data_IF_829990896507
#
_entry.id   IF_829990896507
#
_cell.length_a   1.000
_cell.length_b   1.000
_cell.length_c   1.000
_cell.angle_alpha   90.00
_cell.angle_beta   90.00
_cell.angle_gamma   90.00
#
_symmetry.space_group_name_H-M   'P 1'
#
loop_
_entity.id
_entity.type
_entity.pdbx_description
1 polymer ?
#
# COMPACT_ATOMS: atom_id res chain seq x y z
N UNK A 1 10.17 -8.08 -73.14
CA UNK A 1 9.35 -7.67 -71.80
C UNK A 1 9.84 -7.61 -70.63
N UNK A 2 10.29 -6.23 -70.37
CA UNK A 2 11.22 -6.05 -68.97
C UNK A 2 10.45 -6.19 -67.84
N UNK A 3 11.11 -7.10 -66.70
CA UNK A 3 9.96 -6.32 -65.82
C UNK A 3 10.80 -5.39 -65.06
N UNK A 4 10.10 -4.32 -64.56
CA UNK A 4 9.98 -2.87 -63.96
C UNK A 4 9.94 -3.57 -62.14
N UNK A 5 11.36 -3.44 -61.65
CA UNK A 5 11.03 -3.59 -59.64
C UNK A 5 10.25 -2.72 -59.75
N UNK A 6 9.24 -3.24 -58.77
CA UNK A 6 8.57 -2.24 -58.27
C UNK A 6 9.03 -2.22 -56.42
N UNK A 7 9.52 -0.74 -56.77
CA UNK A 7 10.12 0.08 -55.34
C UNK A 7 9.11 -0.38 -53.92
N UNK A 8 9.11 -1.64 -53.14
CA UNK A 8 8.34 -1.64 -52.01
C UNK A 8 9.48 -0.58 -50.48
N UNK A 9 8.82 0.45 -50.99
CA UNK A 9 8.37 1.88 -49.99
C UNK A 9 7.41 1.53 -49.19
N UNK A 10 7.10 0.28 -48.37
CA UNK A 10 6.60 0.02 -47.10
C UNK A 10 7.19 0.88 -46.28
N UNK A 11 6.25 1.83 -45.21
CA UNK A 11 6.41 2.88 -44.41
C UNK A 11 6.73 2.14 -43.07
N UNK A 12 8.10 2.20 -42.54
CA UNK A 12 8.29 1.28 -41.03
C UNK A 12 7.39 2.37 -40.41
N UNK A 13 6.55 1.45 -40.06
CA UNK A 13 5.76 2.51 -38.65
C UNK A 13 6.49 2.35 -37.66
N UNK A 14 7.44 3.23 -37.38
CA UNK A 14 8.35 3.00 -35.96
C UNK A 14 6.85 2.80 -34.82
N UNK A 15 7.05 1.46 -34.46
CA UNK A 15 6.10 1.55 -33.24
C UNK A 15 6.76 2.03 -32.10
N UNK A 16 5.99 2.92 -31.77
CA UNK A 16 6.53 3.65 -30.83
C UNK A 16 6.53 2.63 -29.72
N UNK A 17 7.85 2.42 -29.09
CA UNK A 17 8.31 1.71 -27.90
C UNK A 17 7.58 1.86 -26.97
N UNK A 18 6.46 1.87 -26.41
CA UNK A 18 5.79 1.86 -25.15
C UNK A 18 6.53 1.20 -24.09
N UNK A 19 7.51 2.17 -23.49
CA UNK A 19 7.61 1.75 -22.00
C UNK A 19 6.82 0.42 -21.29
N UNK A 20 7.70 -0.58 -21.01
CA UNK A 20 6.14 -1.25 -20.23
C UNK A 20 6.22 -1.12 -19.12
N UNK A 21 4.96 -0.66 -18.39
CA UNK A 21 4.21 0.03 -16.94
C UNK A 21 4.80 -1.13 -15.99
N UNK A 22 5.62 -0.35 -15.06
CA UNK A 22 5.94 -1.35 -13.74
C UNK A 22 4.73 -1.67 -13.03
N UNK A 23 4.68 -2.97 -12.80
CA UNK A 23 3.44 -3.28 -11.80
C UNK A 23 3.83 -3.27 -9.97
N UNK A 24 3.15 -3.08 -9.53
CA UNK A 24 2.75 -3.02 -7.78
C UNK A 24 1.57 -3.71 -7.46
N UNK A 25 1.46 -4.95 -7.36
CA UNK A 25 1.11 -6.58 -7.11
C UNK A 25 1.09 -6.29 -5.26
N UNK A 26 -0.31 -5.87 -5.10
CA UNK A 26 -0.49 -5.64 -3.39
C UNK A 26 -2.00 -6.20 -3.04
N UNK A 27 -1.15 -7.15 -2.33
CA UNK A 27 -2.14 -8.30 -1.07
C UNK A 27 -2.61 -7.66 0.13
N UNK A 28 -3.62 -6.99 0.75
CA UNK A 28 -4.04 -6.28 2.05
C UNK A 28 -4.56 -7.29 3.05
N UNK A 29 -4.23 -6.75 3.74
CA UNK A 29 -4.81 -7.82 5.25
C UNK A 29 -6.33 -7.26 5.51
N UNK A 30 -6.30 -5.98 5.53
CA UNK A 30 -8.21 -5.22 5.28
C UNK A 30 -8.52 -5.89 4.24
N UNK A 31 -10.73 -5.82 3.80
CA UNK A 31 -11.35 -5.87 3.27
C UNK A 31 -11.38 -4.45 2.77
N UNK A 32 -11.21 -3.80 3.13
CA UNK A 32 -11.96 -2.09 2.36
C UNK A 32 -11.03 -1.33 2.85
N UNK A 33 -10.08 -0.76 4.15
CA UNK A 33 -9.68 0.80 3.77
C UNK A 33 -8.34 0.55 3.64
N UNK A 34 -7.31 -0.45 3.61
CA UNK A 34 -5.85 -0.49 2.37
C UNK A 34 -6.19 -0.68 1.46
N UNK A 35 -7.50 -1.91 0.88
CA UNK A 35 -7.70 -1.54 -0.66
C UNK A 35 -8.25 -0.59 -1.51
N UNK A 36 -8.87 0.39 -0.75
CA UNK A 36 -9.57 1.31 -0.62
C UNK A 36 -8.51 2.75 -0.73
N UNK A 37 -7.91 2.81 -0.10
CA UNK A 37 -6.34 3.47 0.27
C UNK A 37 -5.80 3.28 -1.49
N UNK A 38 -5.13 2.35 -1.67
CA UNK A 38 -4.64 1.99 -3.07
C UNK A 38 -5.23 2.21 -4.44
N UNK A 39 -6.77 1.80 -4.48
CA UNK A 39 -7.18 2.07 -5.38
C UNK A 39 -7.89 3.76 -5.68
N UNK A 40 -7.62 4.39 -4.55
CA UNK A 40 -7.74 6.24 -4.88
C UNK A 40 -6.47 7.06 -5.38
N UNK A 41 -5.39 6.05 -4.46
CA UNK A 41 -4.02 6.26 -5.08
C UNK A 41 -3.61 5.92 -6.78
N UNK A 42 -4.10 5.15 -7.25
CA UNK A 42 -4.52 4.58 -8.47
C UNK A 42 -4.75 5.53 -9.50
N UNK A 43 -6.41 5.87 -8.86
CA UNK A 43 -7.32 6.89 -9.37
C UNK A 43 -6.28 8.17 -9.81
N UNK A 44 -5.69 8.29 -8.50
CA UNK A 44 -5.14 10.39 -8.48
C UNK A 44 -3.66 10.12 -9.74
N UNK A 45 -3.20 9.17 -9.40
CA UNK A 45 -2.27 8.98 -10.14
C UNK A 45 -1.96 8.70 -11.74
N UNK A 46 -3.69 8.47 -12.13
CA UNK A 46 -4.26 7.88 -13.76
C UNK A 46 -4.39 9.28 -14.27
N UNK A 47 -4.89 10.23 -13.38
CA UNK A 47 -4.82 11.93 -13.75
C UNK A 47 -4.17 12.43 -13.52
N UNK A 48 -2.38 12.76 -12.88
CA UNK A 48 -1.42 13.33 -13.13
C UNK A 48 -0.32 12.73 -13.55
N UNK A 49 -0.30 11.54 -13.83
CA UNK A 49 0.98 11.32 -14.64
C UNK A 49 0.52 10.62 -15.15
N UNK A 50 1.10 10.16 -17.02
CA UNK A 50 1.34 9.10 -17.75
C UNK A 50 1.97 8.41 -17.06
N UNK A 51 0.97 7.37 -16.40
CA UNK A 51 1.42 6.20 -15.54
C UNK A 51 2.18 5.40 -16.02
N UNK A 52 3.44 5.40 -15.78
CA UNK A 52 4.61 4.33 -15.80
C UNK A 52 4.56 3.32 -14.45
N UNK A 53 3.63 3.39 -13.79
CA UNK A 53 3.42 2.08 -12.93
C UNK A 53 1.56 2.23 -12.98
N UNK A 54 1.26 0.58 -12.75
CA UNK A 54 -0.23 0.31 -12.52
C UNK A 54 0.29 -0.70 -11.23
N UNK A 55 -1.25 -0.19 -10.41
CA UNK A 55 -1.48 -0.67 -9.28
C UNK A 55 -2.27 -1.85 -9.50
N UNK A 56 -2.29 -2.58 -9.19
CA UNK A 56 -3.05 -3.87 -9.38
C UNK A 56 -3.30 -4.48 -7.36
N UNK A 57 -4.60 -4.73 -7.15
CA UNK A 57 -5.09 -5.18 -5.29
C UNK A 57 -5.62 -6.30 -5.87
N UNK A 58 -4.55 -7.48 -4.73
CA UNK A 58 -4.85 -8.56 -4.99
C UNK A 58 -6.68 -8.86 -3.95
N UNK A 59 -7.58 -9.71 -4.83
CA UNK A 59 -8.24 -9.55 -4.61
C UNK A 59 -8.56 -10.67 -2.87
N UNK A 60 -8.97 -10.12 -1.52
CA UNK A 60 -9.05 -11.21 -0.86
C UNK A 60 -9.94 -12.14 -0.94
N UNK A 61 -8.97 -13.61 -0.59
CA UNK A 61 -9.83 -14.59 -0.92
C UNK A 61 -10.16 -15.55 0.66
N UNK A 62 -9.00 -15.28 2.07
CA UNK A 62 -8.29 -16.20 2.48
C UNK A 62 -8.64 -15.25 4.16
N UNK A 63 -9.09 -15.51 5.23
CA UNK A 63 -8.78 -14.79 6.18
C UNK A 63 -8.01 -13.92 6.91
N UNK A 64 -7.92 -13.30 7.91
CA UNK A 64 -6.78 -11.73 7.75
C UNK A 64 -5.61 -12.27 8.51
N UNK A 65 -5.10 -13.54 8.49
CA UNK A 65 -3.74 -14.13 8.93
C UNK A 65 -2.44 -13.58 8.28
N UNK A 66 -1.62 -13.01 8.51
CA UNK A 66 -0.36 -12.70 7.64
C UNK A 66 -0.15 -13.85 7.08
N UNK A 67 -0.23 -14.80 7.34
CA UNK A 67 0.18 -16.02 6.46
C UNK A 67 -0.91 -16.10 5.09
N UNK A 68 -2.07 -16.12 5.25
CA UNK A 68 -3.11 -15.93 4.43
C UNK A 68 -3.06 -14.94 3.14
N UNK A 69 -2.56 -13.58 3.94
CA UNK A 69 -2.05 -12.36 2.79
C UNK A 69 -1.03 -12.51 2.06
N UNK A 70 0.09 -13.65 2.39
CA UNK A 70 1.25 -14.05 1.61
C UNK A 70 0.95 -14.88 0.63
N UNK A 71 -0.23 -16.36 0.89
CA UNK A 71 -0.99 -17.13 0.08
C UNK A 71 -1.51 -16.64 -1.26
N UNK A 72 -2.58 -15.74 -0.62
CA UNK A 72 -3.69 -14.87 -1.59
C UNK A 72 -2.70 -14.45 -2.71
N UNK A 73 -1.49 -13.57 -2.27
CA UNK A 73 -0.18 -12.81 -2.96
C UNK A 73 0.32 -13.50 -4.22
N UNK A 74 0.74 -15.04 -3.69
CA UNK A 74 1.18 -16.21 -4.42
C UNK A 74 0.97 -16.56 -5.56
N UNK A 75 -0.80 -17.04 -4.80
CA UNK A 75 -1.62 -17.72 -6.16
C UNK A 75 -1.91 -16.73 -6.89
N UNK A 76 -2.47 -15.83 -6.65
CA UNK A 76 -2.90 -14.38 -7.44
C UNK A 76 -1.80 -14.37 -8.47
N UNK A 77 -0.18 -14.36 -8.54
CA UNK A 77 0.67 -14.17 -9.03
C UNK A 77 1.11 -15.16 -10.23
N UNK A 78 0.91 -16.83 -9.58
CA UNK A 78 0.83 -18.23 -10.05
C UNK A 78 -0.20 -18.37 -11.49
N UNK A 79 -1.21 -17.76 -10.97
CA UNK A 79 -2.46 -17.38 -11.72
C UNK A 79 -2.13 -16.40 -12.89
N UNK A 80 -2.03 -15.53 -12.85
CA UNK A 80 -1.98 -14.67 -14.06
C UNK A 80 -0.16 -14.24 -14.62
N UNK A 81 -0.35 -14.47 -15.81
CA UNK A 81 0.70 -14.36 -16.77
C UNK A 81 1.51 -13.06 -16.83
N UNK A 82 2.94 -12.41 -16.78
CA UNK A 82 3.45 -11.50 -17.89
C UNK A 82 4.01 -10.60 -16.64
N UNK A 83 3.88 -11.29 -15.51
CA UNK A 83 4.70 -10.20 -14.29
C UNK A 83 6.48 -10.57 -14.94
N UNK A 84 7.38 -9.73 -14.44
CA UNK A 84 8.40 -9.66 -14.53
C UNK A 84 9.25 -9.46 -12.89
N UNK A 85 9.74 -10.56 -12.55
CA UNK A 85 10.08 -10.94 -10.86
C UNK A 85 11.32 -9.30 -10.92
N UNK A 86 12.32 -9.08 -11.39
CA UNK A 86 13.10 -8.20 -11.53
C UNK A 86 12.45 -6.68 -11.58
N UNK A 87 11.89 -6.76 -12.11
CA UNK A 87 10.85 -5.04 -12.68
C UNK A 87 9.80 -4.95 -11.90
N UNK A 88 8.55 -5.80 -11.57
CA UNK A 88 7.50 -5.93 -10.75
C UNK A 88 7.95 -5.85 -9.16
N UNK A 89 6.62 -5.56 -8.64
CA UNK A 89 7.26 -5.26 -7.13
C UNK A 89 5.75 -6.17 -6.02
N UNK A 90 6.11 -6.66 -5.75
CA UNK A 90 5.13 -7.68 -4.89
C UNK A 90 5.55 -7.54 -3.26
N UNK A 91 4.04 -6.90 -3.08
CA UNK A 91 4.03 -6.17 -1.82
C UNK A 91 2.78 -6.73 -1.01
N UNK A 92 3.04 -7.24 0.47
CA UNK A 92 2.16 -7.16 1.51
C UNK A 92 1.93 -5.92 2.75
N UNK A 93 0.71 -5.66 2.81
CA UNK A 93 0.42 -4.66 3.23
C UNK A 93 -0.58 -5.59 4.68
N UNK A 94 0.15 -5.56 5.96
CA UNK A 94 -0.16 -5.79 7.10
C UNK A 94 -0.51 -4.78 8.60
N UNK A 95 -1.09 -5.13 9.52
CA UNK A 95 -1.38 -4.43 10.63
C UNK A 95 -1.08 -4.91 11.74
N UNK A 96 0.13 -4.47 12.24
CA UNK A 96 0.68 -5.41 13.33
C UNK A 96 -0.24 -5.31 14.75
N UNK A 97 -0.64 -5.10 14.80
CA UNK A 97 -1.61 -4.86 16.12
C UNK A 97 -1.04 -5.58 17.38
N UNK A 98 -1.93 -5.49 18.60
CA UNK A 98 -1.28 -6.05 19.48
C UNK A 98 -0.80 -6.98 20.12
N UNK A 99 -1.59 -7.95 19.78
CA UNK A 99 -1.12 -9.48 20.00
C UNK A 99 -0.12 -10.14 19.76
N UNK A 100 0.41 -10.72 21.06
CA UNK A 100 1.55 -11.27 20.80
C UNK A 100 0.95 -12.86 19.67
N UNK A 101 0.31 -13.38 19.60
CA UNK A 101 0.05 -14.33 18.62
C UNK A 101 0.58 -13.82 17.18
N UNK A 102 0.02 -12.18 16.99
CA UNK A 102 0.08 -11.50 15.66
C UNK A 102 1.50 -11.37 15.54
N UNK A 103 2.56 -11.16 16.17
CA UNK A 103 3.52 -10.81 16.71
C UNK A 103 4.71 -12.06 16.00
N UNK A 104 4.06 -13.07 16.57
CA UNK A 104 4.70 -14.93 16.35
C UNK A 104 4.61 -14.80 14.49
N UNK A 105 3.27 -14.80 14.69
CA UNK A 105 3.07 -15.21 12.84
C UNK A 105 3.30 -14.15 11.92
N UNK A 106 3.77 -12.43 12.20
CA UNK A 106 4.27 -11.88 11.27
C UNK A 106 5.90 -12.67 11.52
N UNK A 107 6.45 -13.01 12.63
CA UNK A 107 7.85 -12.84 12.19
C UNK A 107 8.07 -14.46 11.44
N UNK A 108 7.28 -15.47 11.88
CA UNK A 108 6.84 -16.40 11.11
C UNK A 108 6.94 -16.53 8.92
N UNK A 109 6.42 -15.47 8.96
CA UNK A 109 6.18 -15.18 7.35
C UNK A 109 7.41 -14.11 6.42
N UNK A 110 8.30 -13.87 7.59
CA UNK A 110 9.57 -12.83 7.27
C UNK A 110 10.14 -13.83 5.85
N UNK A 111 10.70 -15.04 6.77
CA UNK A 111 11.46 -15.83 5.68
C UNK A 111 10.98 -15.94 4.28
N UNK A 112 9.51 -16.43 4.58
CA UNK A 112 9.16 -16.56 3.60
C UNK A 112 8.85 -15.66 2.25
N UNK A 113 8.43 -14.52 3.10
CA UNK A 113 8.68 -13.38 2.21
C UNK A 113 10.18 -12.88 1.37
N UNK A 114 11.00 -12.80 1.85
CA UNK A 114 12.69 -12.78 1.61
C UNK A 114 12.66 -13.75 0.91
N UNK A 115 12.48 -14.96 0.60
CA UNK A 115 12.86 -16.16 -0.56
C UNK A 115 11.83 -15.90 -1.67
N UNK A 116 10.66 -15.12 -1.73
CA UNK A 116 9.40 -14.93 -3.06
C UNK A 116 10.13 -13.60 -3.24
N UNK A 117 10.99 -12.62 -2.96
CA UNK A 117 11.23 -11.25 -3.04
C UNK A 117 9.74 -10.64 -2.95
N UNK A 118 8.92 -11.10 -1.95
CA UNK A 118 7.73 -10.42 -1.45
C UNK A 118 8.02 -9.31 -0.41
N UNK A 119 7.83 -8.11 -0.78
CA UNK A 119 8.05 -6.79 0.37
C UNK A 119 7.09 -6.47 1.31
N UNK A 120 7.28 -6.12 2.34
CA UNK A 120 6.11 -5.93 3.70
C UNK A 120 6.04 -4.69 3.90
N UNK A 121 5.02 -4.20 3.40
CA UNK A 121 4.40 -3.08 4.15
C UNK A 121 3.87 -3.37 5.51
N UNK A 122 4.23 -2.63 6.53
CA UNK A 122 3.60 -2.82 7.76
C UNK A 122 3.62 -1.48 8.64
N UNK A 123 2.54 -1.21 9.42
CA UNK A 123 2.26 -0.77 10.20
C UNK A 123 1.66 -0.95 11.40
N UNK A 124 2.09 0.14 12.75
CA UNK A 124 1.71 -0.85 14.25
C UNK A 124 1.38 0.82 14.96
N UNK A 125 -0.03 0.33 15.54
CA UNK A 125 -0.61 -0.47 15.58
C UNK A 125 -1.59 -1.24 14.54
N UNK A 126 -2.13 0.14 13.39
CA UNK A 126 -3.04 -0.41 12.76
C UNK A 126 -3.17 0.64 11.47
N UNK A 127 -3.50 0.52 10.13
CA UNK A 127 -3.40 1.32 9.19
C UNK A 127 -4.38 2.84 9.21
N UNK A 128 -5.11 2.82 10.24
CA UNK A 128 -5.54 4.20 10.66
C UNK A 128 -4.70 5.30 10.80
N UNK A 129 -3.51 4.60 11.39
CA UNK A 129 -2.48 5.43 11.75
C UNK A 129 -1.67 6.16 10.85
N UNK A 130 -1.53 5.46 9.73
CA UNK A 130 -0.81 5.79 8.16
C UNK A 130 -2.04 7.30 8.10
N UNK A 131 -3.41 6.66 7.95
CA UNK A 131 -4.52 7.63 7.53
C UNK A 131 -4.13 8.87 8.44
N UNK A 132 -3.74 8.83 9.47
CA UNK A 132 -3.85 9.98 10.61
C UNK A 132 -3.09 11.07 10.48
N UNK A 133 -1.82 10.22 9.55
CA UNK A 133 -0.51 11.09 9.16
C UNK A 133 -0.87 11.97 8.10
N UNK A 134 -1.77 11.75 7.17
CA UNK A 134 -2.35 12.16 5.76
C UNK A 134 -2.36 13.89 6.40
N UNK A 135 -3.21 13.80 7.24
CA UNK A 135 -4.74 14.94 7.87
C UNK A 135 -4.12 16.05 9.05
N UNK A 136 -3.41 15.43 9.61
CA UNK A 136 -2.89 15.90 11.34
C UNK A 136 -1.44 16.67 10.77
N UNK A 137 -1.54 17.61 10.68
CA UNK A 137 -0.17 18.27 10.43
C UNK A 137 0.56 18.85 12.22
N UNK A 138 1.88 18.10 12.35
CA UNK A 138 2.58 17.52 13.66
C UNK A 138 2.39 16.93 14.61
N UNK A 139 1.76 15.56 14.29
CA UNK A 139 0.98 14.78 14.67
C UNK A 139 1.76 14.75 16.16
N UNK A 140 2.81 14.97 17.15
CA UNK A 140 3.37 14.88 17.91
C UNK A 140 3.04 15.83 18.80
N UNK A 141 2.35 16.82 18.35
CA UNK A 141 2.04 18.40 19.19
C UNK A 141 0.42 17.75 19.47
N UNK A 142 -0.44 17.12 18.67
CA UNK A 142 -1.67 16.60 19.03
C UNK A 142 -1.96 15.59 20.04
N UNK A 143 -0.79 14.34 19.61
CA UNK A 143 -1.05 13.14 20.22
C UNK A 143 0.13 13.00 20.87
N UNK A 144 -0.30 12.04 22.22
CA UNK A 144 1.15 11.41 22.73
C UNK A 144 1.50 10.27 22.04
N UNK A 145 3.11 9.67 21.78
CA UNK A 145 3.61 8.64 20.64
C UNK A 145 2.84 7.32 22.14
N UNK A 146 2.58 7.54 23.29
CA UNK A 146 1.86 6.16 23.84
C UNK A 146 0.60 5.89 23.46
N UNK A 147 -0.63 6.73 23.33
CA UNK A 147 -2.27 6.93 22.78
C UNK A 147 -2.09 6.45 21.58
N UNK A 148 -1.11 6.80 20.76
CA UNK A 148 -1.19 6.41 19.17
C UNK A 148 -0.78 5.34 19.35
N UNK A 149 0.21 4.37 19.71
CA UNK A 149 0.42 3.25 19.75
C UNK A 149 -0.39 2.12 20.77
N UNK A 150 -0.92 2.78 21.70
CA UNK A 150 -1.81 2.06 22.70
C UNK A 150 -3.15 1.67 21.88
N UNK A 151 -3.47 2.38 21.19
CA UNK A 151 -4.99 2.83 20.75
C UNK A 151 -6.34 1.87 21.25
N UNK A 152 -5.88 2.78 22.45
CA UNK A 152 -7.12 2.11 23.33
C UNK A 152 -8.41 1.64 23.26
N UNK A 153 -8.79 0.90 23.30
CA UNK A 153 -11.07 0.50 23.22
C UNK A 153 -11.33 2.24 23.73
N UNK A 154 -11.86 3.05 23.55
CA UNK A 154 -12.72 3.91 24.02
C UNK A 154 -14.18 3.76 24.24
N UNK A 155 -14.94 2.90 23.34
CA UNK A 155 -16.35 2.45 23.36
C UNK A 155 -16.05 1.18 22.89
N UNK A 156 -17.49 0.26 22.75
CA UNK A 156 -17.51 -1.05 22.60
C UNK A 156 -17.35 -0.88 20.44
N UNK A 157 -17.42 0.25 20.03
CA UNK A 157 -17.37 0.09 18.41
C UNK A 157 -15.93 1.28 18.36
N UNK A 158 -15.32 1.73 18.79
CA UNK A 158 -14.32 2.51 18.28
C UNK A 158 -13.17 2.64 19.18
N UNK A 159 -11.44 2.56 18.73
CA UNK A 159 -10.67 2.78 19.40
C UNK A 159 -9.80 4.32 18.95
N UNK A 160 -8.84 4.38 19.75
CA UNK A 160 -8.45 6.04 19.53
C UNK A 160 -8.42 6.37 18.90
N UNK A 161 -8.07 5.58 17.14
CA UNK A 161 -7.23 5.92 16.17
C UNK A 161 -8.62 6.37 15.26
N UNK A 162 -9.57 5.31 15.45
CA UNK A 162 -10.90 5.40 14.76
C UNK A 162 -11.44 6.77 15.02
N UNK A 163 -11.33 7.28 16.65
CA UNK A 163 -12.21 8.14 16.69
C UNK A 163 -11.70 9.42 16.20
N UNK A 164 -10.04 9.46 16.77
CA UNK A 164 -9.36 10.65 15.82
C UNK A 164 -9.39 10.73 14.41
N UNK A 165 -10.01 10.03 13.86
CA UNK A 165 -10.15 10.31 11.97
C UNK A 165 -11.50 10.84 12.07
N UNK A 166 -12.39 9.96 12.83
CA UNK A 166 -13.87 10.29 13.55
C UNK A 166 -14.21 11.79 13.48
N UNK A 167 -13.21 12.56 14.56
CA UNK A 167 -12.91 13.55 14.70
C UNK A 167 -12.55 14.97 13.64
N UNK A 168 -11.23 14.71 13.06
CA UNK A 168 -10.96 15.07 12.30
C UNK A 168 -11.66 15.40 10.72
N UNK A 169 -12.28 14.61 10.18
CA UNK A 169 -13.12 13.74 9.17
C UNK A 169 -14.35 14.10 9.46
N UNK A 170 -15.19 14.31 10.26
CA UNK A 170 -16.70 14.22 10.79
C UNK A 170 -17.52 13.06 10.71
N UNK A 171 -17.08 12.14 9.92
CA UNK A 171 -17.63 10.76 9.84
C UNK A 171 -16.62 9.72 9.27
N UNK A 172 -15.65 8.91 10.20
CA UNK A 172 -14.69 8.15 10.04
C UNK A 172 -15.32 7.08 10.04
N UNK A 173 -15.63 5.67 9.02
CA UNK A 173 -16.03 4.69 9.20
C UNK A 173 -15.29 3.53 8.65
N UNK A 174 -14.96 1.79 8.65
CA UNK A 174 -14.31 1.73 7.98
C UNK A 174 -14.89 0.79 6.63
N UNK A 175 -15.84 1.46 6.67
CA UNK A 175 -17.22 0.94 5.22
C UNK A 175 -16.46 1.69 3.88
N UNK A 176 -16.44 1.15 2.48
CA UNK A 176 -15.90 1.24 1.76
C UNK A 176 -16.69 2.81 1.23
N UNK A 177 -18.07 3.03 1.18
CA UNK A 177 -18.72 3.75 1.32
C UNK A 177 -18.63 5.22 1.98
N UNK A 178 -17.75 5.01 2.64
CA UNK A 178 -17.11 5.92 3.93
C UNK A 178 -16.13 5.89 3.83
N UNK A 179 -14.74 5.81 2.99
CA UNK A 179 -13.59 5.63 3.06
C UNK A 179 -13.13 7.37 2.48
N UNK A 180 -12.54 7.94 3.09
CA UNK A 180 -11.90 9.33 3.03
C UNK A 180 -11.40 9.29 1.91
N UNK A 181 -11.50 9.27 0.66
CA UNK A 181 -10.93 9.77 -0.43
C UNK A 181 -10.61 11.18 -0.59
N UNK A 182 -10.98 12.02 -0.36
CA UNK A 182 -10.28 13.42 -0.45
C UNK A 182 -8.83 13.72 0.00
N UNK A 183 -8.54 13.01 1.20
CA UNK A 183 -7.48 13.28 2.42
C UNK A 183 -6.01 12.22 1.20
N UNK A 184 -6.43 11.74 0.24
CA UNK A 184 -5.19 11.20 -0.45
C UNK A 184 -4.91 12.46 -1.95
N UNK A 185 -4.15 12.93 -1.28
CA UNK A 185 -3.49 14.15 -2.29
C UNK A 185 -1.91 13.66 -2.19
N UNK A 186 -1.03 14.78 -3.22
CA UNK A 186 0.01 14.46 -2.98
C UNK A 186 0.50 15.28 -2.08
N UNK A 187 0.15 16.42 -1.60
CA UNK A 187 0.60 17.22 -0.38
C UNK A 187 0.46 16.44 0.85
N UNK A 188 -1.25 16.21 0.73
CA UNK A 188 -1.18 14.93 2.18
C UNK A 188 -0.36 13.90 2.03
N UNK A 189 0.19 12.98 0.91
CA UNK A 189 1.02 11.66 0.76
C UNK A 189 2.40 12.57 1.38
N UNK A 190 2.69 13.57 0.68
CA UNK A 190 4.01 13.77 1.13
C UNK A 190 4.34 14.12 2.83
N UNK A 191 3.40 14.76 3.38
CA UNK A 191 3.27 15.43 4.71
C UNK A 191 3.30 13.63 5.31
N UNK A 192 2.12 12.67 5.03
CA UNK A 192 2.34 11.53 5.63
C UNK A 192 3.41 10.63 5.78
N UNK A 193 4.32 10.44 4.80
CA UNK A 193 6.44 10.46 4.73
C UNK A 193 6.98 11.39 5.24
N UNK A 194 6.92 11.72 5.50
CA UNK A 194 7.58 13.36 6.19
C UNK A 194 7.64 12.86 8.02
N UNK A 195 5.89 12.72 8.13
CA UNK A 195 5.93 12.28 9.64
C UNK A 195 6.11 11.24 9.72
N UNK A 196 5.64 10.11 8.91
CA UNK A 196 6.43 8.64 9.76
C UNK A 196 7.80 8.38 9.73
N UNK A 197 8.65 9.47 9.40
CA UNK A 197 10.19 9.66 9.63
C UNK A 197 10.19 9.81 11.58
N UNK A 198 9.12 10.27 12.10
CA UNK A 198 9.05 10.49 13.32
C UNK A 198 9.24 9.48 14.23
N UNK A 199 8.68 8.53 13.59
CA UNK A 199 8.73 7.09 14.13
C UNK A 199 9.30 5.96 13.28
N UNK A 200 9.29 4.63 14.02
CA UNK A 200 10.10 3.23 13.72
C UNK A 200 9.56 2.89 12.43
N UNK A 201 10.71 3.20 11.37
CA UNK A 201 10.60 2.75 10.17
C UNK A 201 11.32 1.74 9.81
N UNK A 202 11.79 1.00 10.25
CA UNK A 202 12.34 -0.39 10.48
C UNK A 202 11.81 -1.27 10.39
N UNK A 203 11.28 -2.59 9.73
CA UNK A 203 10.58 -3.84 9.40
C UNK A 203 10.69 -4.19 10.89
N UNK A 204 11.80 -4.86 11.42
CA UNK A 204 12.25 -5.91 12.72
C UNK A 204 12.16 -4.47 13.89
N UNK A 205 12.19 -3.60 13.63
CA UNK A 205 11.54 -2.16 14.89
C UNK A 205 10.11 -2.15 14.90
N UNK A 206 9.79 -1.66 13.93
CA UNK A 206 8.25 -1.51 13.60
C UNK A 206 7.24 -2.77 14.69
N UNK A 207 8.38 -3.75 14.25
CA UNK A 207 7.09 -5.09 14.99
C UNK A 207 6.96 -4.56 16.64
N UNK A 208 8.06 -4.31 17.24
CA UNK A 208 7.51 -3.71 18.73
C UNK A 208 7.68 -2.19 18.66
N UNK A 209 7.55 -1.57 17.99
CA UNK A 209 7.44 -0.14 18.48
C UNK A 209 6.17 0.46 17.61
N UNK A 210 5.82 1.69 17.38
CA UNK A 210 5.01 2.54 17.24
C UNK A 210 5.87 3.37 15.54
N UNK A 211 5.25 2.78 14.68
CA UNK A 211 5.37 2.84 13.57
C UNK A 211 4.83 2.09 12.27
N UNK A 212 5.76 2.37 10.97
CA UNK A 212 4.98 2.20 9.51
C UNK A 212 6.31 2.46 8.81
N UNK A 213 6.15 1.62 7.48
CA UNK A 213 6.84 1.49 6.44
C UNK A 213 6.34 1.39 5.28
N UNK A 214 4.38 2.12 5.40
CA UNK A 214 3.81 1.80 3.96
C UNK A 214 4.57 3.57 3.15
N UNK A 215 4.92 4.27 3.81
CA UNK A 215 5.70 5.47 2.88
C UNK A 215 7.21 5.24 1.88
N UNK A 216 7.08 3.55 2.28
CA UNK A 216 8.12 3.48 1.13
C UNK A 216 7.80 2.93 -0.18
N UNK A 217 6.43 1.93 0.26
CA UNK A 217 5.48 1.69 -0.54
C UNK A 217 5.17 2.86 -1.46
N UNK A 218 4.73 3.79 -0.65
CA UNK A 218 4.07 4.88 -1.57
C UNK A 218 5.05 5.69 -2.21
N UNK A 219 6.14 5.66 -1.37
CA UNK A 219 7.03 6.81 -2.36
C UNK A 219 7.39 6.08 -4.08
N UNK A 220 7.42 4.77 -4.14
CA UNK A 220 8.14 4.17 -5.04
C UNK A 220 6.78 4.22 -6.03
N UNK A 221 5.78 4.10 -5.77
CA UNK A 221 4.58 4.22 -6.46
C UNK A 221 4.04 5.70 -7.13
N UNK A 222 4.81 6.73 -6.32
CA UNK A 222 4.36 8.15 -6.90
C UNK A 222 5.49 8.68 -7.08
N UNK A 223 6.68 7.69 -6.83
CA UNK A 223 7.64 8.12 -7.57
C UNK A 223 8.07 9.48 -7.05
N UNK A 224 8.50 9.89 -5.40
CA UNK A 224 8.93 10.88 -5.39
C UNK A 224 9.88 10.59 -4.23
#
# INVERSE_FOLDING_TARGET
MGFEPTNFDTPIYEEESVEPKKAFIISCEGENTEPEYFKTLKNILSDYINALVEIEIVPKLSGSAPSNVVNDLQDYIKEKYGYEQNYDEFWIVIDREKQETRKENILKILPICASCDIKIAIVNPVFEFWLLLHIVDDILSHYSSDDLYLNKKINNSKRFLDKKLSEVLGNYSKKVDKFPKEIIGIENIKRAIGQEKLFENELEKIIDNLGSNIGELVKKIVNI
#
